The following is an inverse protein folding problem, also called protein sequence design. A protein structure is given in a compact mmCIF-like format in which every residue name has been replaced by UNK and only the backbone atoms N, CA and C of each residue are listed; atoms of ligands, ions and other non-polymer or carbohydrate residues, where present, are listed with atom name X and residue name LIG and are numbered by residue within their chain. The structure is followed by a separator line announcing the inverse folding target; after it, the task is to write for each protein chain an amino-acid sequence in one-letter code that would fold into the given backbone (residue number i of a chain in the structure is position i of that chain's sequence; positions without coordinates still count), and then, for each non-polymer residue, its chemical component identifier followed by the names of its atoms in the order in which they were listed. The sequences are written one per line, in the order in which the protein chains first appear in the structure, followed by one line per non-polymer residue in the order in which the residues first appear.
data_IF_688599284428
#
_entry.id   IF_688599284428
#
_cell.length_a   1.000
_cell.length_b   1.000
_cell.length_c   1.000
_cell.angle_alpha   90.00
_cell.angle_beta   90.00
_cell.angle_gamma   90.00
#
_symmetry.space_group_name_H-M   'P 1'
#
loop_
_entity.id
_entity.type
_entity.pdbx_description
1 polymer ?
#
# COMPACT_ATOMS: atom_id res chain seq x y z
N UNK A 1 -9.78 2.08 -20.01
CA UNK A 1 -10.35 1.98 -18.69
C UNK A 1 -9.33 2.39 -18.01
N UNK A 2 -9.49 3.31 -17.07
CA UNK A 2 -8.61 4.25 -15.76
C UNK A 2 -8.59 3.22 -14.85
N UNK A 3 -7.49 2.74 -14.35
CA UNK A 3 -7.53 2.00 -13.54
C UNK A 3 -8.28 2.81 -12.49
N UNK A 4 -8.55 2.98 -11.63
CA UNK A 4 -8.79 3.82 -11.06
C UNK A 4 -7.65 4.03 -9.28
N UNK A 5 -6.76 5.07 -9.48
CA UNK A 5 -6.10 4.48 -8.51
C UNK A 5 -6.65 4.99 -6.44
N UNK A 6 -6.27 4.14 -6.25
CA UNK A 6 -6.58 3.97 -5.08
C UNK A 6 -6.01 4.58 -4.28
N UNK A 7 -6.32 4.97 -3.11
CA UNK A 7 -5.98 6.17 -1.95
C UNK A 7 -5.00 5.58 -1.18
N UNK A 8 -4.28 5.89 -0.47
CA UNK A 8 -3.11 5.44 0.11
C UNK A 8 -4.00 4.80 1.62
N UNK A 9 -4.53 5.39 1.72
CA UNK A 9 -5.99 4.52 2.83
C UNK A 9 -6.77 3.89 2.01
N UNK A 10 -7.59 3.23 1.26
CA UNK A 10 -8.15 2.53 0.57
C UNK A 10 -7.01 1.23 0.32
N UNK A 11 -6.18 1.52 -0.18
CA UNK A 11 -4.62 0.32 0.31
C UNK A 11 -4.40 -0.32 1.51
N UNK A 12 -4.37 0.94 2.37
CA UNK A 12 -4.18 0.54 3.88
C UNK A 12 -5.25 -0.18 4.72
N UNK A 13 -6.50 0.08 4.43
CA UNK A 13 -7.68 -0.47 5.12
C UNK A 13 -7.51 -2.44 3.67
N UNK A 14 -7.50 -2.32 2.74
CA UNK A 14 -6.99 -3.53 2.09
C UNK A 14 -5.79 -4.56 2.76
N UNK A 15 -4.88 -3.75 3.06
CA UNK A 15 -3.93 -4.75 3.85
C UNK A 15 -4.57 -5.24 5.13
N UNK A 16 -5.36 -4.33 5.58
CA UNK A 16 -6.02 -4.75 7.27
C UNK A 16 -6.79 -6.06 6.98
N UNK A 17 -7.72 -5.77 5.55
CA UNK A 17 -8.70 -7.09 5.88
C UNK A 17 -8.11 -8.24 5.29
N UNK A 18 -7.04 -8.25 4.58
CA UNK A 18 -6.31 -9.33 4.43
C UNK A 18 -5.71 -10.13 5.54
N UNK A 19 -5.12 -9.28 6.63
CA UNK A 19 -4.72 -9.59 7.61
C UNK A 19 -5.78 -10.08 8.57
N UNK A 20 -6.85 -9.85 8.86
CA UNK A 20 -7.59 -10.36 9.41
C UNK A 20 -8.32 -11.53 8.63
N UNK A 21 -8.05 -11.51 7.15
CA UNK A 21 -8.47 -12.79 6.86
C UNK A 21 -7.65 -14.18 6.86
N UNK A 22 -6.19 -14.06 7.14
CA UNK A 22 -5.18 -14.37 7.38
C UNK A 22 -4.97 -15.08 8.66
N UNK A 23 -5.53 -14.67 9.36
CA UNK A 23 -6.06 -15.00 10.94
C UNK A 23 -7.44 -15.99 10.93
N UNK A 24 -8.03 -16.21 9.98
CA UNK A 24 -8.77 -17.49 9.97
C UNK A 24 -8.45 -18.23 10.09
N UNK A 25 -8.69 -19.42 11.42
CA UNK A 25 -8.54 -20.64 11.46
C UNK A 25 -9.03 -21.63 10.31
N UNK A 26 -10.03 -21.42 9.29
CA UNK A 26 -11.09 -22.53 8.34
C UNK A 26 -10.13 -22.07 7.37
N UNK A 27 -9.09 -20.53 6.86
CA UNK A 27 -8.14 -20.47 6.11
C UNK A 27 -7.34 -21.79 5.31
N UNK A 28 -7.38 -21.95 4.05
CA UNK A 28 -6.19 -23.31 3.43
C UNK A 28 -5.09 -22.61 3.33
N UNK A 29 -4.08 -23.24 3.50
CA UNK A 29 -2.40 -22.79 3.18
C UNK A 29 -2.26 -22.13 1.76
N UNK A 30 -2.98 -22.92 1.24
CA UNK A 30 -2.92 -22.15 -0.31
C UNK A 30 -3.92 -21.14 -0.30
N UNK A 31 -4.93 -20.54 -0.18
CA UNK A 31 -5.76 -19.55 0.05
C UNK A 31 -4.79 -18.40 1.16
N UNK A 32 -4.18 -18.74 2.17
CA UNK A 32 -3.41 -18.28 2.81
C UNK A 32 -2.42 -17.22 2.16
N UNK A 33 -1.45 -17.93 1.59
CA UNK A 33 -0.31 -18.04 0.46
C UNK A 33 -0.75 -16.60 -0.27
N UNK A 34 -1.98 -17.06 -1.04
CA UNK A 34 -2.68 -16.12 -1.81
C UNK A 34 -2.44 -15.19 -1.58
N UNK A 35 -3.59 -14.90 -0.29
CA UNK A 35 -3.94 -13.41 0.31
C UNK A 35 -2.36 -13.10 0.94
N UNK A 36 -1.33 -13.51 1.73
CA UNK A 36 -0.35 -13.16 2.31
C UNK A 36 0.67 -12.31 1.00
N UNK A 37 0.00 -12.82 -0.28
CA UNK A 37 0.99 -11.82 -0.97
C UNK A 37 0.71 -10.63 -1.68
N UNK A 38 -0.97 -11.19 -2.12
CA UNK A 38 -1.75 -9.94 -2.22
C UNK A 38 -1.69 -8.76 -1.07
N UNK A 39 -1.40 -9.15 0.17
CA UNK A 39 -1.39 -8.02 1.09
C UNK A 39 -0.11 -7.30 1.09
N UNK A 40 1.12 -8.22 0.91
CA UNK A 40 2.77 -7.99 0.21
C UNK A 40 2.43 -6.53 -0.84
N UNK A 41 1.62 -7.32 -1.47
CA UNK A 41 1.53 -6.08 -3.22
C UNK A 41 0.68 -4.69 -3.20
N UNK A 42 -0.11 -4.90 -1.71
CA UNK A 42 -0.63 -3.68 -1.46
C UNK A 42 0.12 -2.69 -0.83
N UNK A 43 0.63 -3.46 0.22
CA UNK A 43 1.75 -2.77 1.20
C UNK A 43 2.94 -1.84 0.51
N UNK A 44 3.67 -2.94 -0.66
CA UNK A 44 4.60 -2.52 -1.79
C UNK A 44 4.26 -0.81 -2.36
N UNK A 45 2.47 -0.94 -2.77
CA UNK A 45 2.22 0.12 -3.71
C UNK A 45 1.89 1.54 -2.62
N UNK A 46 1.35 0.84 -1.42
CA UNK A 46 1.00 2.05 0.00
C UNK A 46 2.23 2.93 -0.21
N UNK A 47 3.82 2.02 0.35
CA UNK A 47 4.80 3.06 0.73
C UNK A 47 5.49 3.58 -0.64
N UNK A 48 5.29 2.84 -2.19
CA UNK A 48 5.38 3.57 -3.10
C UNK A 48 5.08 4.90 -3.33
N UNK A 49 3.67 5.09 -2.45
CA UNK A 49 2.77 6.27 -3.03
C UNK A 49 3.83 7.10 -1.96
N UNK A 50 4.05 6.46 -0.77
CA UNK A 50 4.52 7.51 0.74
C UNK A 50 5.76 8.01 0.01
N UNK A 51 7.20 7.17 -0.25
CA UNK A 51 7.84 7.76 -0.74
C UNK A 51 8.02 8.71 -1.81
N UNK A 52 7.48 8.81 -2.80
CA UNK A 52 7.10 9.55 -3.73
C UNK A 52 6.45 11.08 -3.20
N UNK A 53 5.84 10.79 -2.20
CA UNK A 53 5.20 12.47 -1.49
C UNK A 53 6.29 12.89 -0.97
N UNK A 54 7.03 11.74 0.01
CA UNK A 54 8.29 12.19 0.56
C UNK A 54 9.35 13.27 -0.48
N UNK A 55 9.84 12.46 -1.71
CA UNK A 55 10.50 13.02 -2.73
C UNK A 55 9.90 14.55 -3.34
N UNK A 56 8.35 14.33 -3.45
CA UNK A 56 7.96 15.48 -3.93
C UNK A 56 8.17 16.71 -2.75
N UNK A 57 7.36 16.11 -1.25
CA UNK A 57 7.96 17.41 -0.61
C UNK A 57 9.33 17.96 -0.15
N UNK A 58 10.63 16.81 -0.44
CA UNK A 58 11.95 17.45 -0.11
C UNK A 58 12.12 18.44 -1.23
N UNK A 59 11.53 17.97 -2.54
CA UNK A 59 11.99 19.09 -3.65
C UNK A 59 11.51 20.26 -3.22
N UNK A 60 10.24 20.30 -2.89
CA UNK A 60 9.33 21.55 -2.83
C UNK A 60 10.47 22.63 -1.73
N UNK A 61 10.54 21.58 -0.75
CA UNK A 61 11.67 22.49 0.40
C UNK A 61 13.08 23.12 -0.34
N UNK A 62 13.58 22.70 -0.99
CA UNK A 62 15.05 22.60 -1.72
C UNK A 62 14.59 24.13 -2.60
N UNK A 63 13.73 24.06 -3.15
CA UNK A 63 13.50 24.77 -4.42
C UNK A 63 12.58 26.57 -3.40
N UNK A 64 12.54 26.10 -2.49
CA UNK A 64 11.75 26.98 -1.74
C UNK A 64 13.06 28.23 -0.54
N UNK A 65 13.97 27.18 -0.58
CA UNK A 65 15.62 27.48 -0.08
C UNK A 65 16.63 28.44 -0.77
N UNK A 66 16.05 27.95 -1.98
CA UNK A 66 16.70 28.36 -3.43
C UNK A 66 16.15 29.74 -3.75
N UNK A 67 14.90 30.04 -3.61
CA UNK A 67 14.23 31.22 -4.21
C UNK A 67 14.29 32.43 -3.30
#
# INVERSE_FOLDING_TARGET
MQEEKQSFETKLENAKVILETLSNPELSLEEGMKKYQEGIAILKEANKMLEEAKLTYTKLQEKEELA
#
